data_IF_879138037085
#
_entry.id   IF_879138037085
#
_cell.length_a   1.000
_cell.length_b   1.000
_cell.length_c   1.000
_cell.angle_alpha   90.00
_cell.angle_beta   90.00
_cell.angle_gamma   90.00
#
_symmetry.space_group_name_H-M   'P 1'
#
loop_
_entity.id
_entity.type
_entity.pdbx_description
1 polymer ?
#
# COMPACT_ATOMS: atom_id res chain seq x y z
N UNK A 1 -8.73 12.04 2.47
CA UNK A 1 -9.84 11.22 3.38
C UNK A 1 -8.69 10.13 2.89
N UNK A 2 -8.64 8.98 4.02
CA UNK A 2 -8.39 7.80 3.69
C UNK A 2 -9.05 6.56 4.33
N UNK A 3 -9.60 5.84 3.64
CA UNK A 3 -10.64 4.95 3.87
C UNK A 3 -10.42 3.30 3.58
N UNK A 4 -11.12 2.54 3.93
CA UNK A 4 -10.66 1.32 3.88
C UNK A 4 -12.01 0.25 4.03
N UNK A 5 -11.98 -0.42 2.71
CA UNK A 5 -12.67 -1.63 2.18
C UNK A 5 -12.52 -2.87 1.78
N UNK A 6 -13.20 -3.40 2.11
CA UNK A 6 -13.15 -4.87 2.69
C UNK A 6 -14.22 -5.62 1.71
N UNK A 7 -13.51 -6.37 0.67
CA UNK A 7 -14.37 -7.25 -0.51
C UNK A 7 -13.98 -8.64 -0.24
N UNK A 8 -13.56 -8.82 0.99
CA UNK A 8 -13.11 -10.16 1.85
C UNK A 8 -13.21 -10.28 3.16
N UNK A 9 -13.58 -11.69 3.77
CA UNK A 9 -13.36 -11.67 5.52
C UNK A 9 -11.91 -10.88 6.28
N UNK A 10 -11.07 -10.62 5.69
CA UNK A 10 -10.14 -9.98 6.64
C UNK A 10 -10.65 -8.54 6.81
N UNK A 11 -10.21 -8.20 8.13
CA UNK A 11 -10.17 -6.72 8.74
C UNK A 11 -8.41 -6.02 9.24
N UNK A 12 -8.71 -5.23 9.35
CA UNK A 12 -7.67 -4.33 9.74
C UNK A 12 -7.97 -3.81 11.36
N UNK A 13 -7.16 -4.12 12.11
CA UNK A 13 -7.42 -4.25 13.80
C UNK A 13 -7.02 -2.99 14.08
N UNK A 14 -6.88 -1.96 13.51
CA UNK A 14 -6.16 -0.10 13.70
C UNK A 14 -6.06 0.59 12.75
N UNK A 15 -7.30 0.34 12.31
CA UNK A 15 -7.11 1.30 11.06
C UNK A 15 -6.92 2.87 11.03
N UNK A 16 -7.31 3.27 12.66
CA UNK A 16 -6.97 4.83 13.05
C UNK A 16 -6.03 5.31 13.28
N UNK A 17 -5.05 4.23 13.51
CA UNK A 17 -3.21 4.02 13.35
C UNK A 17 -2.69 3.80 12.30
N UNK A 18 -3.20 3.52 11.22
CA UNK A 18 -2.69 3.18 9.95
C UNK A 18 -3.03 4.60 9.13
N UNK A 19 -3.81 5.25 9.16
CA UNK A 19 -4.54 6.58 8.71
C UNK A 19 -3.55 7.24 9.04
N UNK A 20 -3.20 7.56 10.83
CA UNK A 20 -2.64 8.57 10.91
C UNK A 20 -0.74 7.98 10.61
N UNK A 21 -0.48 7.33 10.46
CA UNK A 21 0.93 6.75 9.58
C UNK A 21 0.83 7.12 8.52
N UNK A 22 -0.02 6.97 7.83
CA UNK A 22 -0.15 6.75 6.34
C UNK A 22 -0.13 8.57 5.94
N UNK A 23 -0.89 9.35 6.66
CA UNK A 23 -1.12 10.76 6.73
C UNK A 23 0.23 11.29 7.27
N UNK A 24 0.83 10.84 8.18
CA UNK A 24 2.62 11.39 8.48
C UNK A 24 3.34 11.29 7.56
N UNK A 25 3.29 10.22 6.43
CA UNK A 25 4.37 9.58 5.22
C UNK A 25 3.86 11.05 4.41
N UNK A 26 2.91 11.40 3.94
CA UNK A 26 2.53 11.97 2.86
C UNK A 26 2.88 13.35 3.70
N UNK A 27 2.78 13.97 4.33
CA UNK A 27 3.35 15.24 4.79
C UNK A 27 4.93 15.10 5.01
N UNK A 28 5.28 13.88 5.25
CA UNK A 28 6.94 14.06 5.31
C UNK A 28 7.47 14.28 4.19
N UNK A 29 6.62 14.02 2.60
CA UNK A 29 7.40 14.24 1.43
C UNK A 29 6.23 15.46 1.03
N UNK A 30 6.37 16.21 1.92
CA UNK A 30 5.62 17.66 1.40
C UNK A 30 4.48 17.80 0.33
N UNK A 31 3.42 16.77 0.73
CA UNK A 31 2.59 16.59 0.33
C UNK A 31 1.34 16.56 1.26
N UNK A 32 0.14 16.57 0.29
CA UNK A 32 -1.57 17.11 1.12
C UNK A 32 -2.04 15.51 0.89
N UNK A 33 -2.43 15.17 1.43
CA UNK A 33 -3.71 13.97 1.60
C UNK A 33 -5.14 14.37 0.73
N UNK A 34 -5.33 13.72 -0.59
CA UNK A 34 -6.47 13.68 -0.97
C UNK A 34 -7.42 12.58 -0.23
N UNK A 35 -8.06 12.01 -1.33
CA UNK A 35 -9.26 10.78 -1.62
C UNK A 35 -7.98 9.64 -1.95
N UNK A 36 -7.57 8.69 -0.71
CA UNK A 36 -7.03 7.20 -0.65
C UNK A 36 -7.73 6.14 -0.30
N UNK A 37 -8.36 5.45 -1.34
CA UNK A 37 -9.68 4.34 -0.92
C UNK A 37 -8.57 3.04 -0.91
N UNK A 38 -8.20 2.54 -0.05
CA UNK A 38 -7.83 1.00 -0.21
C UNK A 38 -8.98 0.08 -0.29
N UNK A 39 -9.25 -1.04 -0.89
CA UNK A 39 -9.86 -1.76 -0.88
C UNK A 39 -9.36 -3.54 -0.89
N UNK A 40 -9.10 -4.15 0.31
CA UNK A 40 -8.76 -5.25 0.66
C UNK A 40 -9.63 -6.37 -0.16
N UNK A 41 -8.95 -7.16 -1.12
CA UNK A 41 -9.31 -7.88 -1.63
C UNK A 41 -9.18 -9.78 -1.75
N UNK A 42 -9.40 -10.43 -2.67
CA UNK A 42 -8.77 -11.81 -2.69
C UNK A 42 -7.81 -12.17 -4.17
N UNK A 43 -6.99 -12.76 -4.41
CA UNK A 43 -6.74 -13.38 -5.86
C UNK A 43 -7.81 -13.32 -6.75
N UNK A 44 -8.44 -14.05 -6.84
CA UNK A 44 -9.64 -14.01 -7.82
C UNK A 44 -10.09 -12.60 -8.36
N UNK A 45 -10.08 -11.48 -7.26
CA UNK A 45 -10.94 -9.97 -7.09
C UNK A 45 -10.06 -9.50 -8.41
N UNK A 46 -8.45 -9.37 -7.84
CA UNK A 46 -7.41 -8.87 -8.20
C UNK A 46 -7.26 -9.01 -9.47
N UNK A 47 -6.96 -10.34 -9.96
CA UNK A 47 -6.99 -10.95 -11.26
C UNK A 47 -7.82 -10.94 -12.37
N UNK A 48 -9.23 -10.40 -12.07
CA UNK A 48 -10.36 -9.88 -12.82
C UNK A 48 -9.51 -8.34 -13.21
N UNK A 49 -9.73 -7.72 -11.81
CA UNK A 49 -9.35 -6.24 -12.32
C UNK A 49 -7.71 -6.20 -12.89
N UNK A 50 -6.63 -7.02 -12.98
CA UNK A 50 -5.55 -6.95 -13.97
C UNK A 50 -5.96 -7.14 -15.21
N UNK A 51 -6.66 -8.21 -15.59
CA UNK A 51 -6.74 -8.52 -17.04
C UNK A 51 -7.77 -7.42 -17.96
N UNK A 52 -9.21 -7.16 -16.77
CA UNK A 52 -9.87 -6.21 -17.46
C UNK A 52 -9.07 -4.71 -17.90
N UNK A 53 -8.58 -3.81 -16.75
CA UNK A 53 -8.04 -2.65 -16.97
C UNK A 53 -6.45 -2.66 -17.48
N UNK A 54 -5.63 -3.52 -17.08
CA UNK A 54 -4.22 -3.76 -17.34
C UNK A 54 -3.32 -4.55 -18.32
N UNK A 55 -5.05 -5.65 -18.80
CA UNK A 55 -4.26 -6.68 -19.84
C UNK A 55 -3.43 -7.27 -19.79
N UNK A 56 -3.32 -7.87 -18.17
CA UNK A 56 -2.37 -8.44 -17.93
C UNK A 56 -2.75 -9.95 -16.93
N UNK A 57 -2.51 -11.21 -17.27
CA UNK A 57 -3.08 -12.54 -16.84
C UNK A 57 -2.36 -13.12 -15.76
N UNK A 58 -1.56 -12.16 -15.13
CA UNK A 58 -0.40 -12.42 -13.65
C UNK A 58 -1.28 -12.32 -12.08
N UNK A 59 -1.26 -13.01 -11.42
CA UNK A 59 -1.27 -13.07 -10.13
C UNK A 59 -0.29 -11.57 -9.58
N UNK A 60 -0.81 -10.47 -8.68
CA UNK A 60 -0.21 -9.36 -8.28
C UNK A 60 -0.80 -9.43 -6.66
N UNK A 61 -0.13 -8.09 -6.09
CA UNK A 61 -0.63 -8.29 -4.48
C UNK A 61 -1.65 -7.09 -4.07
N UNK A 62 -0.74 -6.04 -5.37
CA UNK A 62 -1.13 -4.63 -5.44
C UNK A 62 -1.79 -4.29 -6.68
N UNK A 63 -2.92 -3.69 -7.26
CA UNK A 63 -2.90 -2.70 -8.43
C UNK A 63 -3.97 -1.35 -7.54
N UNK A 64 -2.83 -0.27 -8.47
CA UNK A 64 -3.26 0.62 -8.08
C UNK A 64 -4.00 2.04 -8.59
N UNK A 65 -4.35 2.62 -8.80
CA UNK A 65 -4.98 3.45 -9.62
C UNK A 65 -4.74 4.95 -9.19
N UNK A 66 -3.95 5.84 -9.82
CA UNK A 66 -3.40 6.87 -9.70
C UNK A 66 -4.61 8.24 -10.09
N UNK A 67 -4.71 9.10 -9.11
CA UNK A 67 -5.34 10.18 -9.18
C UNK A 67 -4.99 11.25 -8.31
N UNK A 68 -3.47 11.46 -8.17
CA UNK A 68 -3.32 12.87 -7.57
C UNK A 68 -3.06 13.74 -8.66
N UNK A 69 -3.30 14.87 -8.15
CA UNK A 69 -3.07 16.04 -8.62
C UNK A 69 -2.49 16.87 -7.85
N UNK A 70 -1.28 17.27 -8.54
CA UNK A 70 -0.32 18.74 -8.06
C UNK A 70 0.28 17.87 -6.85
N UNK A 71 -0.01 18.63 -5.74
CA UNK A 71 0.83 18.27 -4.41
C UNK A 71 -0.68 17.17 -3.40
N UNK A 72 -1.87 17.31 -3.82
CA UNK A 72 -2.55 16.26 -3.27
C UNK A 72 -2.13 14.55 -3.96
N UNK A 73 -2.52 14.00 -2.95
CA UNK A 73 -2.19 12.50 -3.16
C UNK A 73 -3.46 11.62 -2.89
N UNK A 74 -3.96 11.18 -3.97
CA UNK A 74 -5.05 10.20 -3.96
C UNK A 74 -5.20 9.18 -4.78
N UNK A 75 -5.79 8.15 -4.70
CA UNK A 75 -6.59 7.11 -5.95
C UNK A 75 -6.71 5.86 -4.68
N UNK A 76 -7.22 4.70 -5.96
CA UNK A 76 -7.40 3.79 -5.44
C UNK A 76 -6.64 2.78 -5.00
N UNK A 77 -5.89 1.75 -4.26
CA UNK A 77 -5.20 0.89 -3.96
C UNK A 77 -6.20 -0.74 -3.85
N UNK A 78 -5.93 -1.48 -4.47
CA UNK A 78 -6.64 -2.47 -4.59
C UNK A 78 -5.19 -3.70 -4.08
N UNK A 79 -5.81 -4.63 -2.83
CA UNK A 79 -4.57 -5.38 -2.16
C UNK A 79 -5.13 -6.57 -2.00
N UNK A 80 -4.69 -7.92 -2.68
CA UNK A 80 -4.82 -9.42 -2.42
C UNK A 80 -3.96 -9.46 -1.14
N UNK A 81 -5.05 -9.71 -0.47
CA UNK A 81 -4.84 -10.26 1.38
C UNK A 81 -4.16 -11.68 1.53
N UNK A 82 -4.55 -12.63 0.27
CA UNK A 82 -4.01 -13.95 -0.12
C UNK A 82 -2.58 -13.88 -0.80
N UNK A 83 -2.66 -12.85 -1.72
CA UNK A 83 -1.10 -13.07 -2.40
C UNK A 83 -0.37 -12.16 -1.82
N UNK A 84 -0.23 -10.90 -0.41
CA UNK A 84 0.20 -10.65 1.13
C UNK A 84 0.94 -12.05 1.75
N UNK A 85 0.11 -12.78 1.53
CA UNK A 85 0.08 -14.37 2.81
C UNK A 85 1.44 -14.79 2.21
N UNK A 86 1.09 -14.62 1.09
CA UNK A 86 1.64 -16.10 0.22
C UNK A 86 3.30 -15.66 0.43
N UNK A 87 3.22 -14.19 0.04
CA UNK A 87 4.44 -13.26 0.17
C UNK A 87 4.82 -13.04 0.75
N UNK A 88 4.51 -12.96 1.73
CA UNK A 88 5.18 -12.71 3.89
C UNK A 88 5.58 -13.89 3.60
N UNK A 89 5.18 -15.62 3.53
CA UNK A 89 5.44 -16.67 4.01
C UNK A 89 6.97 -17.04 3.08
N UNK A 90 7.02 -16.15 2.01
CA UNK A 90 8.00 -17.10 0.77
C UNK A 90 9.53 -15.50 1.72
N UNK A 91 8.89 -14.04 1.93
CA UNK A 91 10.14 -13.64 2.50
C UNK A 91 10.13 -13.52 3.92
N UNK A 92 9.86 -14.94 5.16
CA UNK A 92 10.06 -15.16 6.38
C UNK A 92 9.73 -13.89 7.25
N UNK A 93 8.54 -13.22 6.69
CA UNK A 93 7.91 -12.24 7.30
C UNK A 93 6.70 -12.47 7.92
N UNK A 94 6.17 -11.66 8.82
CA UNK A 94 4.80 -11.51 9.07
C UNK A 94 4.16 -11.41 8.57
N UNK A 95 2.74 -11.65 8.60
CA UNK A 95 1.49 -11.34 7.52
C UNK A 95 1.52 -9.39 7.30
N UNK A 96 1.54 -9.30 8.85
CA UNK A 96 1.06 -7.54 9.18
C UNK A 96 2.20 -7.20 8.58
N UNK A 97 3.59 -7.26 8.72
CA UNK A 97 4.94 -6.56 8.00
C UNK A 97 4.28 -6.18 6.32
N UNK A 98 4.11 -7.46 6.10
CA UNK A 98 4.37 -7.51 4.69
C UNK A 98 2.88 -6.70 4.24
N UNK A 99 1.94 -6.80 4.97
CA UNK A 99 0.65 -6.08 3.99
C UNK A 99 0.97 -4.54 4.48
N UNK A 100 1.82 -4.32 5.51
CA UNK A 100 1.85 -2.95 6.04
C UNK A 100 3.14 -2.04 4.98
N UNK A 101 3.72 -3.07 4.60
CA UNK A 101 4.77 -2.70 3.16
C UNK A 101 4.28 -2.63 2.14
N UNK A 102 2.98 -3.47 1.68
CA UNK A 102 2.72 -2.88 0.28
C UNK A 102 1.71 -1.87 0.59
N UNK A 103 0.91 -1.83 1.43
CA UNK A 103 0.21 -0.78 1.71
C UNK A 103 0.74 0.67 1.69
N UNK A 104 2.13 0.88 2.07
CA UNK A 104 2.93 2.25 2.11
C UNK A 104 3.42 2.45 0.69
N UNK A 105 3.43 1.46 0.05
CA UNK A 105 4.49 0.76 -1.17
C UNK A 105 3.06 1.65 -2.78
N UNK A 106 2.10 1.60 -2.01
CA UNK A 106 1.13 2.23 -3.29
C UNK A 106 1.23 3.73 -3.26
N UNK A 107 1.13 4.17 -1.73
CA UNK A 107 0.85 5.63 -1.72
C UNK A 107 2.24 5.86 -1.79
N UNK A 108 3.40 5.18 -2.05
CA UNK A 108 4.92 5.98 -1.98
C UNK A 108 4.78 5.87 -4.00
N UNK A 109 4.02 5.68 -4.33
CA UNK A 109 3.89 5.35 -5.67
C UNK A 109 3.21 6.78 -6.41
N UNK A 110 2.79 6.97 -5.38
CA UNK A 110 1.78 8.33 -5.44
C UNK A 110 2.69 9.56 -5.17
N UNK A 111 3.19 9.50 -4.28
CA UNK A 111 3.90 10.69 -4.18
C UNK A 111 5.18 11.06 -5.34
N UNK A 112 5.67 9.37 -5.86
CA UNK A 112 6.71 9.64 -7.38
C UNK A 112 7.49 8.83 -7.27
N UNK A 113 7.59 7.90 -6.29
CA UNK A 113 8.75 6.99 -6.13
C UNK A 113 8.06 5.84 -7.46
N UNK A 114 9.35 4.67 -7.94
CA UNK A 114 9.16 4.83 -9.17
C UNK A 114 10.31 3.18 -8.52
N UNK A 115 9.88 1.92 -8.54
CA UNK A 115 10.36 0.60 -8.84
C UNK A 115 10.90 -0.05 -10.09
N UNK A 116 10.99 0.45 -11.29
CA UNK A 116 11.18 -0.03 -12.55
C UNK A 116 12.66 -0.06 -12.93
N UNK A 117 13.82 0.29 -12.16
CA UNK A 117 14.95 0.03 -12.17
C UNK A 117 15.44 -0.60 -11.11
N UNK A 118 16.95 -0.86 -11.69
CA UNK A 118 17.43 -1.48 -10.37
C UNK A 118 18.03 -0.88 -8.67
N UNK A 119 18.37 0.93 -9.56
CA UNK A 119 18.51 1.75 -8.91
C UNK A 119 17.11 2.00 -7.75
N UNK A 120 15.70 2.59 -8.61
CA UNK A 120 14.43 3.16 -8.03
C UNK A 120 13.96 1.93 -7.29
N UNK A 121 14.29 0.65 -7.57
CA UNK A 121 13.55 -0.35 -6.10
C UNK A 121 14.10 -0.41 -5.12
N UNK A 122 15.77 0.00 -4.93
CA UNK A 122 16.32 0.06 -3.97
C UNK A 122 16.18 1.40 -3.04
N UNK A 123 15.47 2.65 -3.82
CA UNK A 123 15.32 3.69 -3.57
C UNK A 123 13.74 3.54 -2.91
N UNK A 124 13.01 2.92 -3.58
CA UNK A 124 11.59 2.31 -3.18
C UNK A 124 11.52 1.42 -1.50
N UNK A 125 12.43 0.79 -1.29
CA UNK A 125 13.20 -0.18 -0.24
C UNK A 125 13.14 0.55 0.69
N UNK A 126 14.04 1.63 0.76
CA UNK A 126 14.79 2.37 1.36
C UNK A 126 13.78 3.13 2.11
N UNK A 127 12.63 3.83 1.26
CA UNK A 127 11.38 4.45 1.79
C UNK A 127 10.61 3.87 2.26
N UNK A 128 10.49 2.40 2.09
CA UNK A 128 9.39 1.00 2.75
C UNK A 128 9.84 1.26 3.71
N UNK A 129 11.27 0.70 4.34
CA UNK A 129 12.17 0.73 5.41
C UNK A 129 11.38 2.01 6.43
N UNK A 130 11.95 3.17 5.85
CA UNK A 130 11.35 4.01 6.43
C UNK A 130 10.39 4.45 6.75
N UNK A 131 9.30 4.07 6.32
CA UNK A 131 7.80 4.18 6.54
C UNK A 131 7.51 3.25 7.78
N UNK A 132 7.94 2.36 7.57
CA UNK A 132 7.47 1.22 8.37
C UNK A 132 8.23 1.80 10.50
N UNK A 133 9.63 2.25 9.70
CA UNK A 133 10.24 2.69 11.10
C UNK A 133 9.16 3.47 11.69
N UNK A 134 8.64 4.55 11.64
CA UNK A 134 7.78 5.49 11.40
C UNK A 134 6.20 4.61 11.93
N UNK A 135 5.88 3.48 11.75
CA UNK A 135 4.92 3.34 11.81
C UNK A 135 5.26 2.58 13.37
N UNK A 136 6.53 1.92 13.75
CA UNK A 136 6.88 0.97 14.72
C UNK A 136 6.88 2.59 15.68
N UNK A 137 7.60 3.39 15.51
CA UNK A 137 7.73 4.59 16.77
C UNK A 137 6.26 4.76 16.79
N UNK A 138 5.48 5.39 15.81
CA UNK A 138 3.85 5.56 16.06
C UNK A 138 3.31 4.88 17.11
N UNK A 139 3.41 3.65 17.20
CA UNK A 139 2.71 1.83 17.98
C UNK A 139 3.31 2.27 19.10
N UNK A 140 4.59 2.63 19.46
CA UNK A 140 5.26 2.89 21.01
C UNK A 140 4.99 3.67 21.41
N UNK A 141 4.55 4.75 20.74
CA UNK A 141 3.87 5.80 21.69
C UNK A 141 2.66 5.75 22.24
N UNK A 142 1.56 4.92 22.01
CA UNK A 142 0.50 4.65 22.68
C UNK A 142 0.89 2.98 23.50
#
# INVERSE_FOLDING_TARGET
MISFNYETNFKLENEDCLEKWIQKIILNHNREEGEINYIFCDDAYLLKLNIEFLQHDTLTDIISFDNSLGRLVGGDIFISTERVADNANDFKVSFLEELQRVMIHGVLHYIGFSDKTPESQKEMTIQENNALKELTNLMSIN
#
